data_IF_881645323073
#
_entry.id   IF_881645323073
#
_cell.length_a   1.000
_cell.length_b   1.000
_cell.length_c   1.000
_cell.angle_alpha   90.00
_cell.angle_beta   90.00
_cell.angle_gamma   90.00
#
_symmetry.space_group_name_H-M   'P 1'
#
loop_
_entity.id
_entity.type
_entity.pdbx_description
1 polymer ?
#
# COMPACT_ATOMS: atom_id res chain seq x y z
N UNK A 1 17.20 -34.76 17.42
CA UNK A 1 16.90 -33.64 16.95
C UNK A 1 15.53 -33.36 17.22
N UNK A 2 15.07 -32.31 18.54
CA UNK A 2 13.80 -31.73 18.61
C UNK A 2 13.02 -30.65 17.94
N UNK A 3 11.89 -30.75 17.14
CA UNK A 3 11.49 -30.38 16.49
C UNK A 3 10.87 -28.45 17.15
N UNK A 4 11.21 -27.73 16.66
CA UNK A 4 10.97 -26.69 16.93
C UNK A 4 9.17 -26.46 15.93
N UNK A 5 8.20 -26.71 17.06
CA UNK A 5 6.88 -26.39 16.41
C UNK A 5 6.56 -25.03 16.63
N UNK A 6 6.32 -23.80 15.64
CA UNK A 6 5.74 -22.83 15.76
C UNK A 6 4.40 -22.61 14.82
N UNK A 7 3.47 -22.30 15.64
CA UNK A 7 2.17 -22.49 13.89
C UNK A 7 2.31 -20.75 14.36
N UNK A 8 2.68 -20.33 12.74
CA UNK A 8 2.47 -19.10 11.90
C UNK A 8 1.06 -18.50 11.80
N UNK A 9 0.53 -17.44 12.49
CA UNK A 9 -0.97 -17.17 11.88
C UNK A 9 -1.31 -17.19 10.26
N UNK A 10 -0.25 -17.53 10.07
CA UNK A 10 -0.18 -16.95 8.32
C UNK A 10 0.38 -18.29 7.46
N UNK A 11 -0.06 -19.43 8.00
CA UNK A 11 0.41 -20.76 7.02
C UNK A 11 1.50 -21.48 7.01
N UNK A 12 2.62 -20.43 6.55
CA UNK A 12 3.90 -21.66 6.55
C UNK A 12 4.63 -21.25 7.68
N UNK A 13 4.98 -22.55 8.41
CA UNK A 13 6.00 -23.31 9.21
C UNK A 13 7.37 -23.27 8.29
N UNK A 14 8.53 -22.43 9.19
CA UNK A 14 9.83 -22.24 8.10
C UNK A 14 9.73 -23.78 8.21
N UNK A 15 10.70 -24.81 7.54
CA UNK A 15 11.20 -26.41 7.74
C UNK A 15 12.61 -25.90 7.89
N UNK A 16 12.88 -26.98 9.24
CA UNK A 16 13.70 -27.04 9.97
C UNK A 16 15.54 -26.92 9.31
N UNK A 17 15.13 -27.85 7.85
CA UNK A 17 16.46 -27.41 7.27
C UNK A 17 17.18 -26.03 7.51
N UNK A 18 16.41 -24.90 6.70
CA UNK A 18 15.78 -23.66 6.44
C UNK A 18 16.44 -22.57 8.31
N UNK A 19 15.71 -23.12 9.44
CA UNK A 19 16.00 -23.04 10.55
C UNK A 19 17.23 -23.20 10.57
N UNK A 20 17.85 -24.49 10.26
CA UNK A 20 19.47 -24.49 10.77
C UNK A 20 20.36 -24.29 10.08
N UNK A 21 20.00 -23.83 8.98
CA UNK A 21 21.20 -23.48 7.94
C UNK A 21 21.14 -21.52 8.34
N UNK A 22 20.23 -21.07 8.42
CA UNK A 22 20.61 -19.78 8.76
C UNK A 22 20.93 -19.48 10.34
N UNK A 23 21.09 -20.11 11.34
CA UNK A 23 21.13 -20.25 12.43
C UNK A 23 22.74 -20.47 12.06
N UNK A 24 23.19 -21.77 11.80
CA UNK A 24 24.34 -22.13 12.00
C UNK A 24 25.53 -21.15 11.31
N UNK A 25 25.31 -20.45 10.08
CA UNK A 25 26.29 -19.67 9.68
C UNK A 25 25.89 -18.16 10.15
N UNK A 26 25.37 -17.15 11.05
CA UNK A 26 25.70 -16.46 11.71
C UNK A 26 26.11 -16.24 13.03
N UNK A 27 26.09 -17.95 13.92
CA UNK A 27 26.75 -17.82 14.72
C UNK A 27 27.93 -18.20 15.50
N UNK A 28 28.97 -17.79 14.52
CA UNK A 28 30.81 -17.34 14.78
C UNK A 28 30.80 -16.36 15.43
N UNK A 29 30.20 -15.26 15.40
CA UNK A 29 30.37 -13.67 15.88
C UNK A 29 29.46 -13.36 16.72
N UNK A 30 28.08 -13.55 16.78
CA UNK A 30 26.81 -13.05 17.10
C UNK A 30 26.37 -13.17 18.72
N UNK A 31 25.27 -12.65 19.49
CA UNK A 31 24.50 -13.11 20.44
C UNK A 31 23.90 -13.74 20.13
N UNK A 32 23.30 -14.87 20.92
CA UNK A 32 22.10 -15.82 20.39
C UNK A 32 20.30 -14.78 21.14
N UNK A 33 20.39 -13.51 21.62
CA UNK A 33 19.38 -13.17 21.70
C UNK A 33 19.02 -11.91 20.01
N UNK A 34 20.17 -11.70 19.65
CA UNK A 34 20.30 -10.71 18.53
C UNK A 34 19.96 -11.63 17.21
N UNK A 35 20.36 -12.65 17.23
CA UNK A 35 19.99 -13.48 16.26
C UNK A 35 18.94 -13.99 16.32
N UNK A 36 18.67 -14.78 17.29
CA UNK A 36 17.18 -14.77 17.79
C UNK A 36 15.67 -13.28 16.93
N UNK A 37 15.86 -12.03 17.64
CA UNK A 37 14.90 -11.35 17.14
C UNK A 37 15.23 -10.54 16.02
N UNK A 38 16.46 -11.22 14.47
CA UNK A 38 17.02 -10.56 13.43
C UNK A 38 16.46 -11.48 13.00
N UNK A 39 15.73 -13.31 12.88
CA UNK A 39 15.31 -14.18 12.51
C UNK A 39 13.46 -13.74 12.79
N UNK A 40 12.86 -13.87 14.02
CA UNK A 40 11.80 -13.54 14.20
C UNK A 40 11.45 -12.10 13.26
N UNK A 41 11.99 -11.20 13.23
CA UNK A 41 11.08 -9.86 12.24
C UNK A 41 11.67 -10.48 11.14
N UNK A 42 12.51 -11.22 10.60
CA UNK A 42 12.34 -11.60 9.05
C UNK A 42 11.24 -12.50 8.95
N UNK A 43 11.42 -13.51 9.62
CA UNK A 43 10.32 -14.44 9.48
C UNK A 43 8.61 -13.69 9.28
N UNK A 44 8.91 -12.59 10.11
CA UNK A 44 7.43 -11.97 10.56
C UNK A 44 6.55 -12.72 12.13
N UNK A 45 7.73 -13.34 12.68
CA UNK A 45 6.75 -13.93 13.61
C UNK A 45 6.62 -13.21 15.10
N UNK A 46 5.66 -13.66 16.26
CA UNK A 46 5.73 -12.77 17.44
C UNK A 46 7.13 -12.74 18.36
N UNK A 47 7.72 -11.36 18.35
CA UNK A 47 8.42 -11.61 19.95
C UNK A 47 8.03 -12.44 20.61
N UNK A 48 7.31 -12.93 21.15
CA UNK A 48 6.90 -14.26 22.03
C UNK A 48 7.50 -15.24 22.14
N UNK A 49 8.07 -15.31 20.75
CA UNK A 49 8.73 -16.90 20.83
C UNK A 49 10.53 -16.28 20.92
N UNK A 50 10.80 -15.28 21.29
CA UNK A 50 12.27 -14.80 21.28
C UNK A 50 12.96 -16.19 22.18
N UNK A 51 12.58 -16.33 23.25
CA UNK A 51 12.69 -17.45 24.48
C UNK A 51 13.36 -18.88 23.82
N UNK A 52 11.70 -18.98 23.17
CA UNK A 52 12.02 -20.82 22.23
C UNK A 52 13.39 -20.52 20.86
N UNK A 53 13.30 -19.44 20.44
CA UNK A 53 14.29 -19.64 19.57
C UNK A 53 15.77 -19.60 20.09
N UNK A 54 15.81 -18.91 21.07
CA UNK A 54 17.41 -18.72 21.78
C UNK A 54 17.50 -19.99 22.38
N UNK A 55 17.00 -20.59 23.47
CA UNK A 55 17.35 -22.30 23.79
C UNK A 55 17.53 -22.88 22.67
N UNK A 56 16.71 -22.80 21.41
CA UNK A 56 16.80 -23.82 20.21
C UNK A 56 18.20 -23.47 19.46
N UNK A 57 18.56 -22.38 19.73
CA UNK A 57 20.29 -21.76 19.01
C UNK A 57 21.40 -22.19 20.27
N UNK A 58 20.99 -22.11 21.39
CA UNK A 58 21.75 -22.42 22.60
C UNK A 58 22.24 -24.59 22.19
N UNK A 59 20.75 -24.98 22.17
CA UNK A 59 20.78 -26.72 22.16
C UNK A 59 21.45 -27.06 21.31
N UNK A 60 21.30 -25.85 19.83
CA UNK A 60 21.94 -26.60 18.76
C UNK A 60 23.81 -26.05 18.55
N UNK A 61 24.07 -25.46 19.40
CA UNK A 61 25.15 -24.64 18.71
C UNK A 61 26.39 -25.07 19.69
N UNK A 62 25.97 -26.00 20.69
CA UNK A 62 27.11 -26.97 21.80
C UNK A 62 26.89 -25.90 22.99
N UNK A 63 26.82 -24.59 23.06
CA UNK A 63 26.99 -23.18 23.95
C UNK A 63 26.10 -23.62 25.29
N UNK A 64 26.06 -25.03 25.69
CA UNK A 64 25.23 -24.72 26.82
C UNK A 64 25.29 -23.77 28.21
N UNK A 65 26.39 -23.01 27.86
CA UNK A 65 27.09 -22.13 29.19
C UNK A 65 27.22 -20.72 28.61
N UNK A 66 26.08 -20.63 27.83
CA UNK A 66 26.18 -18.79 27.45
C UNK A 66 25.58 -17.98 29.00
N UNK A 67 26.70 -17.05 29.37
CA UNK A 67 26.75 -15.98 29.86
C UNK A 67 26.30 -14.83 29.87
N UNK A 68 25.57 -14.10 29.44
CA UNK A 68 25.03 -12.80 28.51
C UNK A 68 25.69 -11.95 29.73
N UNK A 69 26.43 -11.23 28.51
CA UNK A 69 27.76 -10.01 28.97
C UNK A 69 26.31 -9.25 30.06
N UNK A 70 26.68 -8.92 30.98
CA UNK A 70 25.82 -7.62 31.91
C UNK A 70 25.76 -6.01 31.56
N UNK A 71 26.74 -5.79 30.33
CA UNK A 71 26.82 -4.72 30.02
C UNK A 71 25.91 -4.42 28.70
N UNK A 72 25.31 -5.72 28.11
CA UNK A 72 23.96 -5.59 27.22
C UNK A 72 22.35 -5.42 28.06
N UNK A 73 22.10 -4.51 27.85
CA UNK A 73 20.29 -3.97 28.26
C UNK A 73 19.62 -3.59 27.44
N UNK A 74 18.41 -4.86 27.00
CA UNK A 74 17.89 -4.83 25.91
C UNK A 74 16.80 -3.74 26.46
N UNK A 75 16.56 -3.25 25.47
CA UNK A 75 16.05 -1.92 25.37
C UNK A 75 14.14 -2.06 25.79
N UNK A 76 13.75 -3.27 26.32
CA UNK A 76 12.48 -3.44 26.92
C UNK A 76 12.82 -4.25 28.07
N UNK A 77 14.23 -4.27 29.06
CA UNK A 77 14.25 -4.38 30.36
C UNK A 77 15.28 -4.01 30.84
N UNK A 78 15.91 -3.57 30.27
CA UNK A 78 17.43 -2.79 31.25
C UNK A 78 16.85 -1.43 31.00
N UNK A 79 17.17 -1.22 32.31
CA UNK A 79 17.61 0.58 33.18
C UNK A 79 16.39 0.67 33.46
N UNK A 80 15.26 0.88 33.77
CA UNK A 80 13.68 1.54 33.96
C UNK A 80 12.93 0.84 35.20
N UNK A 81 13.83 -0.36 35.21
CA UNK A 81 12.78 -1.45 36.25
C UNK A 81 12.40 -0.41 37.71
N UNK A 82 11.07 -0.52 37.73
CA UNK A 82 10.67 0.13 39.29
C UNK A 82 11.42 -1.00 40.56
N UNK A 83 12.51 -0.13 41.17
CA UNK A 83 13.03 -0.67 42.23
C UNK A 83 12.69 0.49 43.73
N UNK A 84 11.63 -0.51 44.45
CA UNK A 84 10.93 -0.12 45.41
C UNK A 84 11.90 0.35 46.49
N UNK A 85 12.16 2.07 46.82
CA UNK A 85 13.17 2.57 47.94
C UNK A 85 14.11 3.12 47.40
N UNK A 86 14.52 3.44 45.49
CA UNK A 86 15.23 4.45 45.55
C UNK A 86 15.07 5.71 44.42
N UNK A 87 14.87 6.99 44.91
CA UNK A 87 14.82 8.33 44.59
C UNK A 87 15.25 8.32 43.30
N UNK A 88 14.72 8.30 42.55
CA UNK A 88 14.86 8.77 40.68
C UNK A 88 15.60 9.98 40.13
N UNK A 89 16.66 9.43 39.66
CA UNK A 89 17.47 10.47 39.64
C UNK A 89 17.07 10.89 37.86
N UNK A 90 16.13 11.72 37.24
CA UNK A 90 16.14 12.14 36.26
C UNK A 90 17.39 12.83 35.07
N UNK A 91 17.77 11.69 34.21
CA UNK A 91 18.19 12.14 33.19
C UNK A 91 17.90 11.98 32.33
N UNK A 92 17.06 13.21 32.08
CA UNK A 92 16.07 13.79 31.01
C UNK A 92 17.49 13.57 29.51
N UNK A 93 16.60 12.31 28.98
CA UNK A 93 16.13 12.09 27.50
C UNK A 93 14.89 12.73 27.55
N UNK A 94 14.47 14.19 26.38
CA UNK A 94 13.38 14.26 26.34
C UNK A 94 12.26 13.10 25.79
N UNK A 95 10.86 12.97 26.34
CA UNK A 95 10.17 12.02 25.69
C UNK A 95 9.99 12.05 24.61
N UNK A 96 10.40 11.05 23.62
CA UNK A 96 9.76 10.81 22.57
C UNK A 96 8.60 10.91 21.82
N UNK A 97 8.58 12.32 21.13
CA UNK A 97 7.17 12.93 21.08
C UNK A 97 6.69 11.49 20.20
N UNK A 98 5.06 10.43 20.80
CA UNK A 98 4.41 9.83 20.16
C UNK A 98 3.27 10.43 19.30
N UNK A 99 3.02 10.17 18.23
CA UNK A 99 1.66 10.62 17.26
C UNK A 99 1.05 9.16 17.24
N UNK A 100 -0.74 9.88 16.93
CA UNK A 100 -1.53 8.56 16.90
C UNK A 100 -1.57 8.32 15.67
N UNK A 101 -1.47 9.12 14.54
CA UNK A 101 -2.43 8.49 13.09
C UNK A 101 -0.86 8.49 12.36
N UNK A 102 0.50 9.51 12.71
CA UNK A 102 1.80 9.58 11.78
C UNK A 102 2.64 8.93 12.25
N UNK A 103 3.43 8.43 11.22
CA UNK A 103 3.25 8.23 10.00
C UNK A 103 3.11 7.12 9.80
N UNK A 104 2.34 7.40 7.99
CA UNK A 104 1.74 6.32 7.44
C UNK A 104 3.13 5.31 7.10
N UNK A 105 3.01 3.95 7.37
CA UNK A 105 4.03 3.16 6.80
C UNK A 105 3.65 2.21 5.72
N UNK A 106 2.16 1.55 5.16
CA UNK A 106 2.21 0.96 4.43
C UNK A 106 0.88 1.34 3.46
N UNK A 107 0.67 0.89 2.17
CA UNK A 107 -0.06 0.64 1.40
C UNK A 107 -1.65 0.96 2.03
N UNK A 108 -2.82 1.67 1.33
CA UNK A 108 -4.13 1.26 1.16
C UNK A 108 -4.77 0.58 0.14
N UNK A 109 -5.58 -0.37 -0.12
CA UNK A 109 -5.41 -1.21 -1.13
C UNK A 109 -7.47 -0.62 -1.49
N UNK A 110 -7.76 -1.29 -2.71
CA UNK A 110 -9.51 -1.57 -2.85
C UNK A 110 -9.40 -2.69 -3.27
N UNK A 111 -8.96 -3.80 -2.03
CA UNK A 111 -9.49 -5.01 -2.59
C UNK A 111 -10.56 -5.73 -3.12
N UNK A 112 -12.11 -5.06 -2.30
CA UNK A 112 -13.63 -5.51 -2.36
C UNK A 112 -13.72 -5.17 -4.16
N UNK A 113 -14.15 -6.44 -4.53
CA UNK A 113 -14.64 -6.64 -6.19
C UNK A 113 -15.74 -7.29 -6.05
N UNK A 114 -17.25 -6.72 -6.57
CA UNK A 114 -18.20 -7.51 -7.50
C UNK A 114 -18.15 -7.76 -8.57
N UNK A 115 -17.09 -9.40 -8.61
CA UNK A 115 -16.94 -9.57 -9.78
C UNK A 115 -18.40 -10.04 -10.28
N UNK A 116 -19.79 -10.79 -10.06
CA UNK A 116 -20.45 -10.62 -10.98
C UNK A 116 -20.85 -9.56 -11.38
N UNK A 117 -20.91 -8.17 -10.67
CA UNK A 117 -21.74 -6.78 -11.17
C UNK A 117 -20.77 -6.40 -12.25
N UNK A 118 -19.16 -6.54 -12.07
CA UNK A 118 -18.01 -6.44 -13.34
C UNK A 118 -18.32 -7.48 -14.45
N UNK A 119 -18.44 -8.51 -14.53
CA UNK A 119 -19.05 -9.35 -15.71
C UNK A 119 -19.92 -9.23 -15.91
N UNK A 120 -21.24 -8.86 -15.48
CA UNK A 120 -22.39 -8.37 -16.18
C UNK A 120 -22.36 -7.50 -16.78
N UNK A 121 -21.56 -6.02 -16.89
CA UNK A 121 -21.37 -5.18 -17.31
C UNK A 121 -20.94 -5.04 -18.45
N UNK A 122 -19.48 -5.63 -18.27
CA UNK A 122 -18.91 -6.40 -19.67
C UNK A 122 -19.82 -6.97 -20.38
N UNK A 123 -20.47 -8.07 -19.88
CA UNK A 123 -21.01 -8.40 -21.26
C UNK A 123 -22.62 -8.13 -21.80
N UNK A 124 -23.11 -7.08 -21.11
CA UNK A 124 -24.18 -5.72 -21.74
C UNK A 124 -23.00 -4.98 -22.75
N UNK A 125 -21.91 -4.29 -22.33
CA UNK A 125 -21.30 -3.79 -23.54
C UNK A 125 -20.71 -4.64 -24.60
N UNK A 126 -19.94 -5.49 -24.59
CA UNK A 126 -20.29 -6.45 -25.57
C UNK A 126 -20.81 -6.58 -26.63
N UNK A 127 -22.59 -7.05 -26.13
CA UNK A 127 -23.74 -7.47 -26.29
C UNK A 127 -23.89 -6.15 -27.26
N UNK A 128 -23.93 -4.76 -26.76
CA UNK A 128 -23.85 -3.73 -27.39
C UNK A 128 -23.25 -3.57 -28.30
N UNK A 129 -21.93 -3.29 -28.59
CA UNK A 129 -21.11 -3.80 -29.71
C UNK A 129 -21.41 -4.88 -30.45
N UNK A 130 -21.88 -5.83 -30.45
CA UNK A 130 -22.42 -6.97 -31.15
C UNK A 130 -23.45 -6.36 -32.24
N UNK A 131 -24.16 -5.51 -31.69
CA UNK A 131 -25.51 -5.07 -32.80
C UNK A 131 -25.00 -3.83 -33.36
N UNK A 132 -24.17 -3.42 -33.10
CA UNK A 132 -23.80 -2.22 -33.89
C UNK A 132 -23.09 -2.59 -34.65
N UNK A 133 -23.46 -2.01 -36.48
CA UNK A 133 -22.92 -2.48 -37.42
C UNK A 133 -21.19 -2.02 -37.72
N UNK A 134 -20.68 -0.94 -36.65
CA UNK A 134 -19.36 -0.44 -37.57
C UNK A 134 -18.44 -0.91 -36.45
N UNK A 135 -19.38 -1.28 -34.85
CA UNK A 135 -18.61 -1.76 -33.70
C UNK A 135 -18.16 -3.35 -33.20
N UNK A 136 -19.15 -3.74 -34.42
CA UNK A 136 -19.46 -5.33 -33.89
C UNK A 136 -17.75 -6.05 -33.74
N UNK A 137 -16.66 -5.30 -33.98
CA UNK A 137 -15.37 -6.11 -34.31
C UNK A 137 -15.05 -6.23 -32.80
N UNK A 138 -15.23 -5.27 -32.26
CA UNK A 138 -15.09 -5.24 -30.89
C UNK A 138 -15.61 -5.77 -29.71
N UNK A 139 -16.74 -6.53 -29.90
CA UNK A 139 -17.38 -7.00 -29.20
C UNK A 139 -16.61 -8.60 -28.96
N UNK A 140 -16.91 -9.53 -27.98
CA UNK A 140 -16.34 -10.22 -26.95
C UNK A 140 -16.58 -11.70 -27.49
N UNK A 141 -15.80 -12.80 -27.89
CA UNK A 141 -16.73 -14.03 -28.19
C UNK A 141 -16.49 -14.83 -26.73
N UNK A 142 -17.28 -16.28 -27.28
CA UNK A 142 -17.53 -16.96 -25.72
C UNK A 142 -15.93 -17.73 -25.13
N UNK A 143 -15.15 -17.62 -26.12
CA UNK A 143 -14.02 -18.23 -25.24
C UNK A 143 -12.98 -16.92 -24.69
N UNK A 144 -13.64 -15.45 -24.81
CA UNK A 144 -13.26 -14.50 -24.32
C UNK A 144 -13.63 -14.68 -22.91
N UNK A 145 -15.17 -14.52 -22.80
CA UNK A 145 -16.09 -14.84 -21.73
C UNK A 145 -15.65 -15.71 -20.70
N UNK A 146 -15.33 -17.27 -21.24
CA UNK A 146 -14.48 -18.16 -20.36
C UNK A 146 -13.90 -17.83 -19.94
N UNK A 147 -12.69 -17.25 -20.45
CA UNK A 147 -11.53 -16.65 -19.81
C UNK A 147 -11.78 -15.77 -18.76
N UNK A 148 -12.52 -14.36 -19.31
CA UNK A 148 -13.05 -13.68 -17.37
C UNK A 148 -13.36 -14.71 -16.92
N UNK A 149 -14.57 -15.48 -16.81
CA UNK A 149 -14.64 -16.42 -15.84
C UNK A 149 -13.41 -16.88 -15.14
N UNK A 150 -12.59 -17.39 -15.70
CA UNK A 150 -11.46 -18.34 -15.24
C UNK A 150 -10.32 -17.69 -14.93
N UNK A 151 -10.56 -16.46 -14.86
CA UNK A 151 -9.49 -15.10 -14.48
C UNK A 151 -10.30 -14.75 -12.87
N UNK A 152 -11.52 -14.59 -13.04
CA UNK A 152 -12.44 -14.19 -12.06
C UNK A 152 -12.31 -15.54 -10.31
N UNK A 153 -12.40 -17.12 -11.50
CA UNK A 153 -11.99 -18.06 -10.12
C UNK A 153 -10.65 -18.06 -9.44
N UNK A 154 -9.52 -17.56 -9.99
CA UNK A 154 -8.23 -17.33 -9.40
C UNK A 154 -8.48 -15.98 -8.64
N UNK A 155 -8.76 -15.02 -8.55
CA UNK A 155 -8.97 -13.78 -8.14
C UNK A 155 -9.99 -13.80 -6.90
N UNK A 156 -10.97 -14.77 -7.23
CA UNK A 156 -11.99 -14.69 -6.02
C UNK A 156 -11.20 -15.41 -4.95
N UNK A 157 -9.81 -16.14 -5.09
CA UNK A 157 -9.20 -17.44 -4.21
C UNK A 157 -7.89 -16.43 -3.67
N UNK A 158 -8.16 -15.16 -3.21
CA UNK A 158 -7.15 -14.69 -2.91
C UNK A 158 -5.85 -14.98 -1.64
N UNK A 159 -6.25 -16.23 -0.49
CA UNK A 159 -5.45 -16.81 0.08
C UNK A 159 -4.62 -17.86 -0.68
N UNK A 160 -4.85 -18.19 -2.12
CA UNK A 160 -4.33 -18.93 -2.89
C UNK A 160 -3.17 -18.54 -3.81
N UNK A 161 -3.38 -17.18 -3.82
CA UNK A 161 -2.06 -15.89 -5.12
C UNK A 161 -0.65 -16.27 -5.09
N UNK A 162 -0.21 -17.06 -3.75
CA UNK A 162 0.74 -17.88 -3.50
C UNK A 162 1.12 -19.22 -4.48
N UNK A 163 0.16 -19.83 -5.00
CA UNK A 163 0.62 -21.20 -5.58
C UNK A 163 -0.62 -20.68 -6.59
N UNK A 164 -1.88 -20.04 -7.19
CA UNK A 164 -2.35 -19.95 -8.36
C UNK A 164 -1.46 -19.47 -9.06
N UNK A 165 -2.16 -19.43 -10.70
CA UNK A 165 -1.44 -18.63 -11.76
C UNK A 165 -1.67 -17.98 -12.69
N UNK A 166 -1.45 -16.99 -13.32
CA UNK A 166 -2.25 -16.07 -14.47
C UNK A 166 -1.45 -16.47 -16.00
N UNK A 167 -2.60 -16.57 -16.57
CA UNK A 167 -1.71 -16.70 -17.75
C UNK A 167 -1.11 -15.63 -18.81
N UNK A 168 -0.29 -15.59 -19.42
CA UNK A 168 -0.24 -14.64 -20.51
C UNK A 168 -1.39 -13.82 -21.52
N UNK A 169 -1.89 -14.90 -21.50
CA UNK A 169 -3.27 -14.39 -22.62
C UNK A 169 -4.37 -14.11 -21.66
N UNK A 170 -4.00 -13.83 -20.30
CA UNK A 170 -5.08 -13.29 -19.50
C UNK A 170 -5.13 -11.66 -19.63
N UNK A 171 -3.71 -11.29 -19.54
CA UNK A 171 -3.20 -10.10 -19.17
C UNK A 171 -3.26 -9.51 -20.70
N UNK A 172 -3.47 -10.59 -21.83
CA UNK A 172 -3.08 -9.74 -23.38
C UNK A 172 -4.76 -9.66 -23.81
N UNK A 173 -5.72 -10.64 -23.00
CA UNK A 173 -7.08 -9.92 -23.15
C UNK A 173 -7.70 -8.98 -22.39
N UNK A 174 -7.55 -8.27 -21.38
CA UNK A 174 -7.64 -7.32 -20.54
C UNK A 174 -7.09 -5.92 -21.09
N UNK A 175 -6.05 -5.96 -21.81
CA UNK A 175 -5.39 -4.89 -22.31
C UNK A 175 -5.87 -4.50 -23.81
N UNK A 176 -6.32 -6.11 -24.63
CA UNK A 176 -7.25 -6.11 -25.74
C UNK A 176 -8.40 -5.35 -25.85
N UNK A 177 -9.22 -5.20 -24.90
CA UNK A 177 -10.25 -4.52 -24.53
C UNK A 177 -10.03 -3.26 -23.78
N UNK A 178 -9.10 -2.68 -23.17
CA UNK A 178 -8.69 -1.51 -22.82
C UNK A 178 -8.74 -0.69 -23.85
N UNK A 179 -7.88 -1.14 -24.82
CA UNK A 179 -7.05 -0.04 -26.33
C UNK A 179 -8.59 -0.18 -27.29
N UNK A 180 -9.11 -1.10 -27.39
CA UNK A 180 -9.99 -1.20 -28.33
C UNK A 180 -11.48 -0.56 -28.35
N UNK A 181 -11.88 -0.94 -27.15
CA UNK A 181 -13.14 -0.19 -26.11
C UNK A 181 -13.65 1.23 -26.93
N UNK A 182 -14.78 1.58 -27.07
CA UNK A 182 -14.89 2.78 -26.47
C UNK A 182 -14.70 3.67 -25.15
N UNK A 183 -14.57 5.17 -25.13
CA UNK A 183 -14.36 5.15 -23.83
C UNK A 183 -15.08 5.50 -22.59
N UNK A 184 -16.45 5.36 -22.82
CA UNK A 184 -17.31 5.04 -21.92
C UNK A 184 -17.86 3.77 -21.47
N UNK A 185 -16.85 2.63 -21.80
CA UNK A 185 -17.23 1.68 -21.60
C UNK A 185 -16.19 0.69 -21.20
N UNK A 186 -15.17 1.47 -21.09
CA UNK A 186 -13.99 0.51 -20.21
C UNK A 186 -13.66 0.54 -18.97
N UNK A 187 -14.59 1.41 -18.13
CA UNK A 187 -14.68 1.51 -16.89
C UNK A 187 -15.25 -0.04 -16.26
N UNK A 188 -15.61 -1.17 -16.34
CA UNK A 188 -15.60 -2.51 -15.83
C UNK A 188 -14.28 -3.21 -16.04
N UNK A 189 -13.60 -3.05 -17.77
CA UNK A 189 -12.46 -3.43 -17.72
C UNK A 189 -11.46 -2.88 -16.71
N UNK A 190 -11.34 -1.82 -16.32
CA UNK A 190 -10.36 -0.91 -15.46
C UNK A 190 -10.50 -1.40 -14.00
N UNK A 191 -11.91 -1.40 -13.54
CA UNK A 191 -12.25 -1.83 -12.31
C UNK A 191 -12.23 -3.76 -12.79
N UNK A 192 -11.77 -4.44 -13.69
CA UNK A 192 -11.59 -6.04 -13.34
C UNK A 192 -9.48 -5.81 -13.28
N UNK A 193 -9.05 -4.84 -13.77
CA UNK A 193 -7.56 -4.82 -14.22
C UNK A 193 -7.32 -4.11 -12.83
N UNK A 194 -7.74 -3.38 -11.77
CA UNK A 194 -7.88 -2.93 -10.77
C UNK A 194 -7.43 -4.13 -9.72
N UNK A 195 -8.45 -5.20 -9.70
CA UNK A 195 -8.29 -6.46 -8.64
C UNK A 195 -7.16 -7.52 -9.41
N UNK A 196 -7.20 -7.74 -10.66
CA UNK A 196 -5.75 -8.10 -11.55
C UNK A 196 -4.56 -8.09 -10.79
N UNK A 197 -4.25 -6.93 -10.97
CA UNK A 197 -3.24 -6.58 -10.32
C UNK A 197 -2.55 -6.23 -8.61
N UNK A 198 -3.51 -7.07 -8.22
CA UNK A 198 -3.28 -7.26 -6.73
C UNK A 198 -2.90 -8.94 -6.43
N UNK A 199 -2.81 -9.55 -7.74
CA UNK A 199 -2.47 -10.61 -7.73
C UNK A 199 -0.96 -10.71 -8.24
N UNK A 200 0.23 -11.69 -7.21
CA UNK A 200 1.62 -11.27 -7.86
C UNK A 200 1.89 -11.63 -9.48
N UNK A 201 1.52 -12.83 -10.14
CA UNK A 201 1.49 -12.85 -11.33
C UNK A 201 0.67 -11.66 -12.29
N UNK A 202 -0.70 -11.22 -11.92
CA UNK A 202 -0.77 -10.23 -12.59
C UNK A 202 -0.33 -8.67 -12.40
N UNK A 203 0.56 -8.41 -11.62
CA UNK A 203 1.59 -7.25 -11.73
C UNK A 203 2.40 -7.45 -12.49
N UNK A 204 3.29 -8.91 -12.69
CA UNK A 204 4.77 -9.58 -13.05
C UNK A 204 4.16 -9.36 -14.47
N UNK A 205 2.97 -9.51 -15.01
CA UNK A 205 1.97 -9.66 -16.20
C UNK A 205 2.07 -8.44 -16.53
N UNK A 206 1.64 -7.31 -15.85
CA UNK A 206 1.63 -6.12 -16.51
C UNK A 206 3.02 -5.22 -16.52
N UNK A 207 3.82 -5.35 -15.71
CA UNK A 207 5.08 -4.92 -15.92
C UNK A 207 6.26 -5.58 -16.90
N UNK A 208 5.66 -6.77 -17.60
CA UNK A 208 6.41 -7.34 -18.74
C UNK A 208 5.97 -6.49 -20.07
N UNK A 209 4.13 -6.27 -19.80
CA UNK A 209 3.95 -5.16 -20.80
C UNK A 209 4.31 -3.89 -20.90
N UNK A 210 4.11 -3.08 -19.86
CA UNK A 210 4.80 -1.66 -19.99
C UNK A 210 6.54 -1.75 -20.23
N UNK A 211 7.27 -2.99 -19.50
CA UNK A 211 8.88 -2.85 -20.21
C UNK A 211 9.00 -3.13 -21.85
N UNK A 212 7.67 -4.11 -22.12
CA UNK A 212 7.83 -4.19 -23.70
C UNK A 212 7.53 -2.83 -24.78
N UNK A 213 7.44 -1.81 -24.03
CA UNK A 213 7.14 -0.33 -24.61
C UNK A 213 5.35 -0.49 -25.29
N UNK A 214 4.47 -1.71 -24.27
CA UNK A 214 3.02 -1.64 -24.57
C UNK A 214 2.70 -0.81 -22.95
N UNK A 215 2.60 0.44 -23.02
CA UNK A 215 2.44 1.07 -21.64
C UNK A 215 0.65 1.09 -21.92
N UNK A 216 -0.23 0.37 -22.18
CA UNK A 216 -1.50 0.61 -21.94
C UNK A 216 -1.94 0.98 -20.75
N UNK A 217 -1.46 0.82 -19.60
CA UNK A 217 -2.00 1.16 -17.72
C UNK A 217 -1.59 2.86 -18.45
N UNK A 218 -1.00 3.54 -18.90
CA UNK A 218 -0.96 4.92 -19.47
C UNK A 218 -1.50 5.37 -20.25
N UNK A 219 -1.83 4.66 -21.07
CA UNK A 219 -2.90 5.21 -22.22
C UNK A 219 -4.06 4.84 -21.81
N UNK A 220 -4.20 4.15 -20.69
CA UNK A 220 -6.12 3.47 -20.33
C UNK A 220 -6.32 5.11 -19.28
N UNK A 221 -5.15 5.20 -18.82
CA UNK A 221 -5.26 6.63 -17.74
C UNK A 221 -5.99 7.93 -18.18
N UNK A 222 -4.77 8.40 -19.32
CA UNK A 222 -4.88 9.53 -20.60
C UNK A 222 -6.17 9.32 -21.19
N UNK A 223 -6.69 8.19 -21.67
CA UNK A 223 -8.13 8.15 -21.97
C UNK A 223 -9.57 8.80 -21.08
N UNK A 224 -8.62 7.42 -19.66
CA UNK A 224 -10.16 8.00 -18.35
C UNK A 224 -10.18 9.56 -18.03
N UNK A 225 -9.19 10.10 -17.96
CA UNK A 225 -9.37 11.32 -17.77
C UNK A 225 -9.52 12.57 -18.55
N UNK A 226 -9.64 11.85 -19.82
CA UNK A 226 -9.70 12.84 -20.91
C UNK A 226 -11.05 13.52 -21.24
N UNK A 227 -11.38 14.33 -21.76
CA UNK A 227 -12.30 15.50 -21.96
C UNK A 227 -13.11 14.96 -23.27
N UNK A 228 -14.50 14.76 -22.71
CA UNK A 228 -15.55 15.15 -21.56
C UNK A 228 -15.22 13.89 -21.22
N UNK A 229 -15.05 14.32 -19.68
CA UNK A 229 -14.22 13.25 -18.31
C UNK A 229 -15.57 12.54 -18.02
N UNK A 230 -15.72 11.05 -17.83
CA UNK A 230 -16.60 10.49 -17.68
C UNK A 230 -15.98 9.71 -15.47
N UNK A 231 -17.18 10.19 -15.16
CA UNK A 231 -17.14 9.82 -13.70
C UNK A 231 -16.62 8.28 -12.98
N UNK A 232 -17.51 7.53 -13.90
CA UNK A 232 -17.30 5.90 -14.08
C UNK A 232 -15.51 5.70 -14.03
N UNK A 233 -15.26 6.29 -15.18
CA UNK A 233 -13.54 5.56 -15.64
C UNK A 233 -12.93 6.23 -14.30
N UNK A 234 -13.12 8.12 -14.25
CA UNK A 234 -12.47 8.38 -12.86
C UNK A 234 -12.29 7.68 -12.13
N UNK A 235 -13.30 7.25 -11.32
CA UNK A 235 -12.85 6.26 -9.80
C UNK A 235 -12.89 4.69 -10.30
N UNK A 236 -12.48 4.17 -11.29
CA UNK A 236 -11.98 2.80 -11.44
C UNK A 236 -10.61 3.31 -11.95
N UNK A 237 -10.08 3.73 -12.57
CA UNK A 237 -8.91 4.65 -12.95
C UNK A 237 -8.38 5.04 -11.30
N UNK A 238 -8.76 5.66 -10.57
CA UNK A 238 -8.30 5.94 -9.78
C UNK A 238 -7.54 4.57 -8.22
N UNK A 239 -9.09 3.96 -8.53
CA UNK A 239 -8.63 2.81 -8.25
C UNK A 239 -7.69 1.50 -8.14
N UNK A 240 -7.78 1.34 -9.12
CA UNK A 240 -6.70 0.78 -9.79
C UNK A 240 -5.41 1.15 -10.08
N UNK A 241 -4.86 2.95 -10.67
CA UNK A 241 -3.67 3.22 -10.13
C UNK A 241 -3.02 2.98 -8.36
N UNK A 242 -3.98 3.00 -7.71
CA UNK A 242 -4.05 2.88 -6.35
C UNK A 242 -3.20 1.66 -5.90
N UNK A 243 -3.84 0.64 -6.31
CA UNK A 243 -3.95 -0.69 -6.67
C UNK A 243 -2.27 -1.59 -7.20
N UNK A 244 -1.64 -0.88 -7.67
CA UNK A 244 -0.60 -0.92 -8.43
C UNK A 244 0.98 -0.42 -7.14
N UNK A 245 0.32 0.01 -6.22
CA UNK A 245 1.00 -0.01 -4.85
C UNK A 245 1.03 -1.14 -4.62
N UNK A 246 0.24 -2.24 -4.64
CA UNK A 246 0.27 -3.85 -3.70
C UNK A 246 2.03 -4.62 -3.79
N UNK A 247 2.53 -4.18 -5.17
CA UNK A 247 3.20 -4.87 -5.75
C UNK A 247 4.45 -3.99 -6.53
N UNK A 248 5.63 -4.41 -5.53
CA UNK A 248 6.40 -3.44 -5.50
C UNK A 248 7.34 -3.32 -6.87
N UNK A 249 7.28 -4.57 -7.76
CA UNK A 249 7.71 -4.31 -9.01
C UNK A 249 6.71 -3.09 -9.83
N UNK A 250 5.65 -2.57 -9.57
CA UNK A 250 5.15 -1.12 -10.35
C UNK A 250 5.45 0.03 -9.54
N UNK A 251 6.70 -0.16 -8.53
CA UNK A 251 6.58 0.96 -7.64
C UNK A 251 7.29 1.99 -8.69
N UNK A 252 8.12 1.69 -9.61
CA UNK A 252 9.03 2.63 -10.66
C UNK A 252 8.25 2.99 -11.46
N UNK A 253 7.12 2.66 -11.70
CA UNK A 253 5.86 3.36 -12.96
C UNK A 253 5.37 3.96 -12.02
N UNK A 254 5.02 3.90 -10.93
CA UNK A 254 4.31 4.68 -10.47
C UNK A 254 4.89 6.39 -9.80
N UNK A 255 6.29 5.96 -9.72
CA UNK A 255 7.27 6.99 -9.27
C UNK A 255 7.41 8.00 -10.88
N UNK A 256 7.61 7.17 -11.83
CA UNK A 256 7.90 8.14 -13.55
C UNK A 256 6.94 9.02 -13.72
N UNK A 257 5.32 8.26 -13.33
CA UNK A 257 4.22 8.65 -13.73
C UNK A 257 3.50 9.86 -12.62
N UNK A 258 4.00 9.81 -11.60
CA UNK A 258 3.25 10.80 -10.55
C UNK A 258 3.36 11.86 -10.19
N UNK A 259 3.94 12.84 -11.37
CA UNK A 259 3.07 14.23 -11.70
C UNK A 259 2.66 14.18 -12.75
N UNK A 260 2.22 13.90 -13.35
CA UNK A 260 1.65 13.38 -14.47
C UNK A 260 -0.04 12.69 -14.40
N UNK A 261 0.10 12.01 -13.50
CA UNK A 261 -1.23 11.11 -12.51
C UNK A 261 -2.24 12.27 -11.66
N UNK A 262 -1.12 12.89 -11.03
CA UNK A 262 -1.70 13.83 -9.67
C UNK A 262 -2.04 15.14 -10.58
N UNK A 263 -1.40 16.17 -11.43
CA UNK A 263 -1.99 16.99 -12.13
C UNK A 263 -2.84 16.54 -12.86
N UNK A 264 -3.34 15.83 -13.66
CA UNK A 264 -4.50 14.96 -14.41
C UNK A 264 -5.91 14.86 -13.45
N UNK A 265 -5.43 14.28 -12.54
CA UNK A 265 -6.46 13.84 -11.49
C UNK A 265 -6.78 15.15 -10.32
N UNK A 266 -5.93 16.11 -10.49
CA UNK A 266 -6.36 17.37 -9.82
C UNK A 266 -7.51 18.12 -10.93
N UNK A 267 -7.26 18.45 -12.57
CA UNK A 267 -8.23 18.60 -13.08
C UNK A 267 -9.22 17.94 -13.60
N UNK A 268 -9.48 16.64 -12.58
CA UNK A 268 -10.15 15.87 -12.71
C UNK A 268 -11.36 16.41 -12.13
N UNK A 269 -11.13 16.69 -10.60
CA UNK A 269 -11.83 17.17 -9.48
C UNK A 269 -12.96 17.35 -9.78
N UNK A 270 -13.65 18.23 -10.40
CA UNK A 270 -14.96 19.04 -10.69
C UNK A 270 -15.78 17.31 -11.19
N UNK A 271 -15.46 16.63 -11.47
CA UNK A 271 -15.83 15.38 -12.78
C UNK A 271 -15.90 14.02 -11.15
N UNK A 272 -15.72 14.39 -10.31
CA UNK A 272 -15.71 13.62 -9.39
C UNK A 272 -16.96 12.86 -8.51
N UNK A 273 -16.92 11.62 -8.08
CA UNK A 273 -18.09 10.86 -7.85
C UNK A 273 -17.55 11.21 -5.91
N UNK A 274 -18.54 11.08 -5.23
CA UNK A 274 -17.86 11.23 -3.36
C UNK A 274 -16.87 10.43 -3.29
N UNK A 275 -17.25 8.84 -4.02
CA UNK A 275 -16.09 7.85 -4.01
C UNK A 275 -14.84 7.58 -4.44
N UNK A 276 -14.72 8.90 -5.65
CA UNK A 276 -13.47 9.47 -6.73
C UNK A 276 -13.03 10.18 -5.50
N UNK A 277 -13.40 10.99 -4.39
CA UNK A 277 -12.87 12.18 -3.67
C UNK A 277 -11.81 11.51 -2.76
N UNK A 278 -12.57 10.24 -2.09
CA UNK A 278 -12.09 9.01 -1.24
C UNK A 278 -11.38 8.42 -1.69
N UNK A 279 -11.08 8.18 -3.18
CA UNK A 279 -10.03 6.91 -3.80
C UNK A 279 -8.76 8.20 -4.03
N UNK A 280 -8.98 9.23 -4.51
CA UNK A 280 -8.07 10.36 -4.79
C UNK A 280 -7.50 10.50 -3.17
N UNK A 281 -8.20 10.74 -2.08
CA UNK A 281 -7.33 10.94 -0.86
C UNK A 281 -6.39 9.93 -0.46
N UNK A 282 -6.77 8.94 -1.00
CA UNK A 282 -5.96 7.52 -0.89
C UNK A 282 -4.92 7.23 -1.70
N UNK A 283 -4.78 7.60 -3.06
CA UNK A 283 -4.05 7.74 -3.68
C UNK A 283 -2.44 8.53 -3.30
N UNK A 284 -2.83 10.04 -2.68
CA UNK A 284 -1.84 10.32 -2.47
C UNK A 284 -1.64 10.09 -0.74
N UNK A 285 -2.22 9.59 -0.41
CA UNK A 285 -1.61 8.99 0.90
C UNK A 285 -0.76 7.46 0.46
N UNK A 286 -0.69 7.29 -0.33
CA UNK A 286 -0.03 5.82 -0.68
C UNK A 286 1.31 6.09 -1.78
N UNK A 287 1.22 7.61 -2.21
CA UNK A 287 2.38 8.75 -2.60
C UNK A 287 3.27 8.83 -2.08
N UNK A 288 2.28 9.45 -1.32
CA UNK A 288 3.26 10.26 0.39
C UNK A 288 4.28 9.02 0.98
N UNK A 289 3.71 7.80 1.18
CA UNK A 289 4.42 6.41 2.06
C UNK A 289 5.58 6.72 1.25
N UNK A 290 5.14 6.27 -0.89
CA UNK A 290 6.28 6.03 -1.76
C UNK A 290 7.35 6.80 -2.02
N UNK A 291 6.68 8.18 -2.18
CA UNK A 291 7.61 9.09 -2.36
C UNK A 291 8.74 9.83 -0.84
N UNK A 292 8.73 9.35 0.30
CA UNK A 292 9.28 9.38 1.70
C UNK A 292 10.34 8.27 1.55
N UNK A 293 9.84 6.94 0.92
CA UNK A 293 11.08 6.11 0.70
C UNK A 293 11.91 6.42 -0.57
N UNK A 294 11.55 7.00 -1.36
CA UNK A 294 12.16 7.09 -2.26
C UNK A 294 13.03 8.23 -2.02
N UNK A 295 12.63 9.44 -1.39
CA UNK A 295 13.22 10.74 -0.92
C UNK A 295 13.33 11.42 -2.55
N UNK A 296 12.18 11.75 -2.72
CA UNK A 296 12.00 12.53 -3.76
C UNK A 296 11.11 13.71 -3.01
N UNK A 297 11.68 14.85 -2.77
CA UNK A 297 11.15 16.07 -2.64
C UNK A 297 10.44 16.81 -3.59
N UNK A 298 10.44 16.52 -5.11
CA UNK A 298 9.81 17.58 -5.84
C UNK A 298 8.08 16.50 -5.94
N UNK A 299 8.14 15.31 -6.00
CA UNK A 299 6.64 14.61 -6.03
C UNK A 299 6.35 14.69 -4.28
N UNK A 300 7.17 14.84 -3.32
CA UNK A 300 6.21 15.07 -2.10
C UNK A 300 5.90 16.28 -1.96
N UNK A 301 6.26 17.36 -2.73
CA UNK A 301 6.21 18.50 -2.79
C UNK A 301 4.38 19.04 -3.41
N UNK A 302 4.31 18.26 -4.80
CA UNK A 302 3.16 18.18 -5.69
C UNK A 302 2.13 17.07 -4.58
N UNK A 303 2.19 16.13 -4.11
CA UNK A 303 1.36 15.57 -3.14
C UNK A 303 1.00 16.27 -1.85
N UNK A 304 1.75 17.07 -1.23
CA UNK A 304 1.47 18.15 0.00
C UNK A 304 0.53 19.35 -0.59
N UNK A 305 0.94 19.91 -1.73
CA UNK A 305 -0.20 20.34 -2.50
C UNK A 305 -1.17 20.03 -2.40
N UNK A 306 -1.73 18.87 -3.13
CA UNK A 306 -2.78 18.17 -3.56
C UNK A 306 -3.76 18.13 -2.03
N UNK A 307 -2.79 17.17 -1.46
CA UNK A 307 -3.68 16.88 -0.07
C UNK A 307 -4.05 18.06 0.48
N UNK A 308 -3.39 19.07 0.68
CA UNK A 308 -3.78 20.29 1.24
C UNK A 308 -5.24 20.68 0.52
N UNK A 309 -5.35 20.58 -0.99
CA UNK A 309 -6.67 21.01 -1.14
C UNK A 309 -7.64 20.28 -1.00
N UNK A 310 -7.30 18.87 -0.48
CA UNK A 310 -8.77 18.23 -0.29
C UNK A 310 -8.58 18.75 1.55
N UNK A 311 -7.50 18.47 2.48
CA UNK A 311 -7.76 19.12 3.61
C UNK A 311 -8.64 20.09 3.90
N UNK A 312 -8.41 21.23 3.24
CA UNK A 312 -8.86 22.59 3.48
C UNK A 312 -10.53 22.50 2.63
N UNK A 313 -10.43 21.89 2.35
CA UNK A 313 -12.35 21.59 1.20
C UNK A 313 -13.21 21.15 1.93
N UNK A 314 -14.13 22.16 2.79
CA UNK A 314 -15.38 22.04 3.96
C UNK A 314 -16.31 20.67 3.22
N UNK A 315 -16.51 20.80 1.65
CA UNK A 315 -17.54 20.07 1.41
C UNK A 315 -16.85 18.82 1.23
N UNK A 316 -15.26 17.86 1.41
CA UNK A 316 -14.97 16.59 1.52
C UNK A 316 -15.75 16.09 2.80
N UNK A 317 -15.82 14.60 2.88
CA UNK A 317 -16.44 13.75 3.55
C UNK A 317 -15.02 13.47 5.10
N UNK A 318 -15.12 13.59 5.85
CA UNK A 318 -14.57 13.19 6.63
C UNK A 318 -13.59 12.13 6.84
N UNK A 319 -14.00 11.04 6.00
CA UNK A 319 -12.65 10.21 5.48
C UNK A 319 -11.55 10.32 4.18
N UNK A 320 -12.27 11.19 3.53
CA UNK A 320 -11.20 11.74 2.79
C UNK A 320 -10.72 12.82 3.31
N UNK A 321 -11.39 13.64 3.86
CA UNK A 321 -10.05 14.94 4.67
C UNK A 321 -8.93 13.77 5.79
N UNK A 322 -9.42 12.78 6.49
CA UNK A 322 -8.75 11.83 7.50
C UNK A 322 -7.61 11.64 6.53
N UNK A 323 -7.64 10.96 5.43
CA UNK A 323 -6.46 10.46 5.02
C UNK A 323 -5.52 11.53 4.13
N UNK A 324 -5.96 12.60 3.80
CA UNK A 324 -4.77 13.67 3.50
C UNK A 324 -4.38 14.60 4.29
N UNK A 325 -4.55 14.20 5.69
CA UNK A 325 -4.02 15.09 7.03
C UNK A 325 -3.21 14.08 7.10
N UNK A 326 -3.81 12.37 7.42
CA UNK A 326 -2.41 11.81 7.75
C UNK A 326 -1.07 11.62 6.60
N UNK A 327 -1.81 12.15 5.14
CA UNK A 327 -0.49 12.28 4.11
C UNK A 327 0.31 12.77 4.63
N UNK A 328 -0.18 14.59 4.64
CA UNK A 328 0.41 15.93 4.98
C UNK A 328 1.31 15.44 6.05
N UNK A 329 0.78 14.87 7.39
CA UNK A 329 1.59 15.01 8.83
C UNK A 329 2.86 13.90 8.31
N UNK A 330 2.60 12.46 7.49
CA UNK A 330 3.61 11.75 7.10
C UNK A 330 4.66 12.60 6.25
N UNK A 331 4.20 13.21 5.38
CA UNK A 331 5.52 14.25 4.49
C UNK A 331 5.94 15.12 5.73
N UNK A 332 5.18 15.38 6.51
CA UNK A 332 6.07 16.86 7.36
C UNK A 332 7.18 15.71 8.43
N UNK A 333 6.60 14.81 8.72
CA UNK A 333 7.40 14.34 9.80
C UNK A 333 8.83 13.43 9.32
N UNK A 334 8.49 12.30 8.27
CA UNK A 334 9.53 11.32 7.77
C UNK A 334 10.12 11.49 6.34
N UNK A 335 9.34 13.07 5.80
CA UNK A 335 9.71 13.55 4.51
C UNK A 335 10.93 14.86 4.25
N UNK A 336 10.62 15.13 3.15
CA UNK A 336 11.74 16.05 2.93
C UNK A 336 11.06 17.88 3.18
N UNK A 337 9.58 17.78 2.83
CA UNK A 337 8.52 19.33 2.45
C UNK A 337 7.95 19.85 4.34
N UNK A 338 8.65 19.40 5.06
CA UNK A 338 8.05 20.42 6.08
C UNK A 338 7.98 21.67 6.21
N UNK A 339 9.57 21.96 5.26
CA UNK A 339 9.20 23.67 4.93
C UNK A 339 8.14 24.17 4.24
N UNK A 340 8.31 23.51 3.31
CA UNK A 340 7.27 23.86 2.35
C UNK A 340 5.60 23.59 2.54
N UNK A 341 5.61 22.73 3.52
CA UNK A 341 4.04 22.76 4.46
C UNK A 341 3.98 24.11 5.49
N UNK A 342 4.92 24.45 6.24
CA UNK A 342 5.23 25.81 6.98
C UNK A 342 4.97 26.73 6.37
N UNK A 343 5.57 26.86 5.08
CA UNK A 343 5.44 28.25 3.99
C UNK A 343 3.71 28.16 3.37
N UNK A 344 3.56 27.00 2.87
CA UNK A 344 1.65 26.78 2.80
C UNK A 344 0.70 27.08 3.87
N UNK A 345 0.79 27.92 5.06
CA UNK A 345 0.22 27.55 5.98
C UNK A 345 -0.89 26.44 6.70
N UNK A 346 0.04 25.49 6.82
CA UNK A 346 -0.72 23.66 7.24
C UNK A 346 -0.35 23.80 8.93
N UNK A 347 0.03 25.47 9.33
CA UNK A 347 -1.13 25.43 10.94
C UNK A 347 -2.17 25.72 11.06
N UNK A 348 -3.03 26.42 9.53
CA UNK A 348 -3.96 26.87 9.58
C UNK A 348 -5.01 25.83 9.34
N UNK A 349 -4.67 24.90 8.88
CA UNK A 349 -5.06 23.42 8.15
C UNK A 349 -5.13 23.04 9.79
N UNK A 350 -3.92 22.75 10.44
CA UNK A 350 -4.11 21.61 11.78
C UNK A 350 -4.60 22.47 12.46
N UNK A 351 -4.82 23.05 12.83
CA UNK A 351 -6.09 23.76 13.87
C UNK A 351 -7.50 23.99 13.58
N UNK A 352 -7.76 24.16 12.26
CA UNK A 352 -9.08 23.65 11.89
C UNK A 352 -9.62 22.07 12.03
N UNK A 353 -8.55 21.37 12.26
CA UNK A 353 -8.53 20.04 11.63
C UNK A 353 -8.88 19.91 13.27
N UNK A 354 -7.74 20.32 14.22
CA UNK A 354 -7.93 19.70 15.53
C UNK A 354 -9.21 20.10 16.27
N UNK A 355 -9.94 21.16 15.80
CA UNK A 355 -11.44 21.86 16.13
C UNK A 355 -12.31 21.07 15.44
N UNK A 356 -12.47 19.67 15.04
CA UNK A 356 -13.22 19.35 14.41
C UNK A 356 -14.03 18.47 15.54
N UNK A 357 -15.27 18.35 14.92
CA UNK A 357 -16.09 17.44 15.66
C UNK A 357 -16.01 15.65 15.40
N UNK A 358 -14.93 15.19 14.38
CA UNK A 358 -14.99 14.17 14.13
C UNK A 358 -13.88 13.67 14.50
N UNK A 359 -13.35 12.55 15.85
CA UNK A 359 -12.84 12.25 17.07
C UNK A 359 -11.46 11.90 15.48
N UNK A 360 -11.60 11.15 14.38
CA UNK A 360 -10.28 10.35 14.17
C UNK A 360 -9.56 12.26 13.47
N UNK A 361 -10.58 13.12 12.95
CA UNK A 361 -9.72 14.44 11.91
C UNK A 361 -9.00 15.46 13.33
N UNK A 362 -9.90 15.13 14.25
CA UNK A 362 -9.34 16.16 15.62
C UNK A 362 -8.01 15.61 16.33
N UNK A 363 -7.98 14.59 16.03
CA UNK A 363 -7.19 13.79 16.52
C UNK A 363 -5.50 13.96 15.76
N UNK A 364 -5.86 13.56 14.78
CA UNK A 364 -4.68 14.06 13.32
C UNK A 364 -4.37 15.24 13.18
N UNK A 365 -4.92 16.40 13.51
CA UNK A 365 -5.08 17.66 13.52
C UNK A 365 -3.81 17.93 14.68
N UNK A 366 -4.10 17.18 16.03
CA UNK A 366 -3.40 17.28 17.08
C UNK A 366 -2.37 16.79 16.36
N UNK A 367 -1.84 15.59 15.90
CA UNK A 367 -0.60 15.33 15.65
C UNK A 367 0.43 16.00 14.75
N UNK A 368 -0.40 16.59 13.80
CA UNK A 368 0.49 17.86 12.78
C UNK A 368 0.50 18.59 13.47
N UNK A 369 -0.48 19.95 14.48
CA UNK A 369 -0.17 20.49 14.85
C UNK A 369 1.46 20.81 15.75
N UNK A 370 1.34 19.50 16.54
CA UNK A 370 2.77 19.56 17.24
C UNK A 370 4.05 20.00 16.60
N UNK A 371 4.09 19.08 14.99
CA UNK A 371 5.11 19.29 14.03
C UNK A 371 5.49 20.85 13.49
N UNK A 372 4.56 21.47 14.05
CA UNK A 372 4.17 22.97 13.52
C UNK A 372 4.96 23.83 14.61
N UNK A 373 5.44 22.99 15.91
CA UNK A 373 6.64 23.90 16.77
C UNK A 373 7.86 23.38 15.94
#
# INVERSE_FOLDING_TARGET
MLTLEMESPFGNCPTIDQVYHTFVLHLQVDDPYAVADKWLLKENLPLTYRQQVVEFILQNSGQNNFVPDPSFRDPYTGGNAYVPGQSSSSNGSAPKQTFKHIPKNGMLLFETAQFEGILKKITEFSATLASDSEQKHLSLSEADFSRLAAIVKVLKNTSFYHTSKLADADIVLLLKILKSWPSQMMFPVVDFLRVFVLHPDGATLLLKTIESGNDVPMETFRKAVAIPVHSPNVLTILKAVTNLFDNSCLHQWLKTHCAEIIDSFSSCKPSFSKNAHLAYATLLLNYSVLSIQSKDEQSQAQILSAALEIAEDDAQDADSKYRALVAIGSLMLNGLVKSIALDLDVKSVASSAKASMDSKIAEVGADIELLTR
#
